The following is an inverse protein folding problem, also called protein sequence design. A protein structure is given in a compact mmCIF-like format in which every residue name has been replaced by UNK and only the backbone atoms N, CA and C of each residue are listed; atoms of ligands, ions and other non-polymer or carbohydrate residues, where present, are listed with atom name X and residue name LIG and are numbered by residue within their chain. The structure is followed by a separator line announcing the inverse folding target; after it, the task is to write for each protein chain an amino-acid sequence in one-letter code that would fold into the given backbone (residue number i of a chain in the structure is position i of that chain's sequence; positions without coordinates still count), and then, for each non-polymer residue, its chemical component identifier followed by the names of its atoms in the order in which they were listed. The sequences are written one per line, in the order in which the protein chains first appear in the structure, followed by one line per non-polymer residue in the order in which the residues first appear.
data_IF_886906481741
#
_entry.id   IF_886906481741
#
_cell.length_a   1.000
_cell.length_b   1.000
_cell.length_c   1.000
_cell.angle_alpha   90.00
_cell.angle_beta   90.00
_cell.angle_gamma   90.00
#
_symmetry.space_group_name_H-M   'P 1'
#
loop_
_entity.id
_entity.type
_entity.pdbx_description
1 polymer ?
#
# COMPACT_ATOMS: atom_id res chain seq x y z
N UNK A 1 19.79 -8.14 5.77
CA UNK A 1 18.57 -7.57 4.96
C UNK A 1 19.58 -6.43 4.16
N UNK A 2 19.84 -5.94 2.49
CA UNK A 2 19.98 -4.77 2.69
C UNK A 2 19.26 -3.75 2.71
N UNK A 3 20.05 -3.01 3.57
CA UNK A 3 19.03 -1.38 3.29
C UNK A 3 18.48 -0.98 2.56
N UNK A 4 19.02 -1.20 1.21
CA UNK A 4 17.63 -1.18 -0.56
C UNK A 4 16.43 -2.00 0.41
N UNK A 5 16.77 -3.36 0.19
CA UNK A 5 15.53 -4.25 0.85
C UNK A 5 14.28 -3.97 1.84
N UNK A 6 15.52 -3.79 2.61
CA UNK A 6 14.91 -3.20 4.15
C UNK A 6 13.68 -1.97 4.11
N UNK A 7 14.41 -0.75 2.98
CA UNK A 7 13.16 0.72 2.64
C UNK A 7 12.45 -0.25 1.98
N UNK A 8 12.24 -0.48 1.05
CA UNK A 8 10.98 -1.28 -0.07
C UNK A 8 9.92 -2.11 1.22
N UNK A 9 10.16 -2.99 1.90
CA UNK A 9 9.67 -3.89 2.98
C UNK A 9 8.90 -2.57 3.92
N UNK A 10 9.34 -1.51 4.71
CA UNK A 10 9.23 -1.03 5.19
C UNK A 10 7.90 0.39 4.56
N UNK A 11 8.12 0.22 3.47
CA UNK A 11 7.45 1.62 2.65
C UNK A 11 6.16 0.58 2.44
N UNK A 12 6.49 -0.78 1.60
CA UNK A 12 4.88 -1.85 1.49
C UNK A 12 4.25 -1.24 2.75
N UNK A 13 5.04 -1.77 4.32
CA UNK A 13 4.22 -1.81 5.35
C UNK A 13 3.31 -0.60 5.28
N UNK A 14 3.68 0.58 4.92
CA UNK A 14 3.56 1.74 5.12
C UNK A 14 1.90 2.37 4.37
N UNK A 15 1.99 1.62 3.02
CA UNK A 15 1.17 1.38 2.07
C UNK A 15 0.03 0.74 2.85
N UNK A 16 0.18 -0.80 3.00
CA UNK A 16 -0.69 -1.37 3.68
C UNK A 16 -1.57 -0.67 4.30
N UNK A 17 -0.77 -0.10 5.96
CA UNK A 17 -1.78 0.87 6.63
C UNK A 17 -2.72 1.59 5.99
N UNK A 18 -2.10 2.36 5.01
CA UNK A 18 -3.10 3.21 3.95
C UNK A 18 -4.29 3.08 3.14
N UNK A 19 -3.98 1.37 2.78
CA UNK A 19 -4.73 0.61 2.28
C UNK A 19 -6.47 0.17 3.31
N UNK A 20 -5.54 -0.39 4.20
CA UNK A 20 -6.44 -0.24 5.31
C UNK A 20 -7.52 0.51 5.63
N UNK A 21 -6.89 1.64 5.88
CA UNK A 21 -7.63 3.06 6.63
C UNK A 21 -8.23 3.41 5.52
N UNK A 22 -7.97 3.68 4.20
CA UNK A 22 -9.21 4.06 3.06
C UNK A 22 -10.50 3.29 3.40
N UNK A 23 -10.29 1.63 3.34
CA UNK A 23 -11.20 0.35 3.67
C UNK A 23 -11.80 0.59 4.47
N UNK A 24 -11.35 0.97 5.81
CA UNK A 24 -12.06 1.14 7.17
C UNK A 24 -12.93 2.46 6.88
N UNK A 25 -12.63 3.34 6.18
CA UNK A 25 -13.77 4.06 5.77
C UNK A 25 -14.54 4.15 4.93
N UNK A 26 -14.07 3.48 3.90
CA UNK A 26 -15.46 2.85 2.88
C UNK A 26 -16.86 2.41 3.39
N UNK A 27 -16.13 1.59 4.93
CA UNK A 27 -17.38 0.72 5.29
C UNK A 27 -18.44 1.29 6.33
N UNK A 28 -18.01 2.61 6.58
CA UNK A 28 -18.49 3.89 7.44
C UNK A 28 -19.78 4.37 6.28
N UNK A 29 -21.34 4.21 6.63
CA UNK A 29 -21.66 4.69 6.29
C UNK A 29 -22.25 6.50 6.87
N UNK A 30 -22.56 7.27 5.19
CA UNK A 30 -22.67 8.77 5.44
C UNK A 30 -21.47 9.65 5.56
N UNK A 31 -20.04 8.74 5.12
CA UNK A 31 -19.16 9.43 5.82
C UNK A 31 -18.59 10.05 3.92
N UNK A 32 -17.73 11.49 4.34
CA UNK A 32 -16.70 12.38 3.46
C UNK A 32 -15.18 11.77 3.64
N UNK A 33 -15.05 11.51 2.49
CA UNK A 33 -14.75 11.48 1.49
C UNK A 33 -15.90 10.28 0.85
N UNK A 34 -16.88 10.31 -0.84
CA UNK A 34 -17.14 9.61 -0.82
C UNK A 34 -16.47 8.34 -1.34
N UNK A 35 -17.71 7.30 -1.33
CA UNK A 35 -16.98 5.86 -1.34
C UNK A 35 -16.42 5.63 -2.58
N UNK A 36 -16.70 5.92 -3.35
CA UNK A 36 -15.87 5.96 -4.77
C UNK A 36 -14.53 6.95 -5.07
N UNK A 37 -14.59 7.64 -4.38
CA UNK A 37 -12.92 8.49 -4.21
C UNK A 37 -11.88 7.56 -3.23
N UNK A 38 -12.40 6.98 -1.95
CA UNK A 38 -12.11 6.26 -0.74
C UNK A 38 -11.38 4.59 -1.79
N UNK A 39 -11.91 4.00 -2.41
CA UNK A 39 -12.18 2.77 -3.57
C UNK A 39 -10.91 3.10 -4.14
N UNK A 40 -11.00 4.21 -4.97
CA UNK A 40 -10.06 4.43 -6.28
C UNK A 40 -8.64 4.83 -4.96
N UNK A 41 -8.61 6.00 -4.06
CA UNK A 41 -6.77 5.97 -3.65
C UNK A 41 -6.94 4.60 -2.88
N UNK A 42 -7.45 3.28 -2.19
CA UNK A 42 -7.20 2.22 -1.88
C UNK A 42 -6.13 1.34 -2.80
N UNK A 43 -7.00 1.65 -4.11
CA UNK A 43 -6.63 1.01 -5.83
C UNK A 43 -4.95 1.32 -5.98
N UNK A 44 -5.08 2.52 -6.04
CA UNK A 44 -3.77 3.55 -6.47
C UNK A 44 -2.55 3.04 -5.21
N UNK A 45 -3.27 2.65 -3.73
CA UNK A 45 -1.94 2.22 -3.22
C UNK A 45 -1.89 1.14 -3.02
N UNK A 46 -2.65 0.10 -3.25
CA UNK A 46 -2.23 -1.11 -3.72
C UNK A 46 -1.94 -2.05 -4.88
N UNK A 47 -2.08 -0.82 -5.93
CA UNK A 47 -0.76 -0.66 -7.40
C UNK A 47 0.37 -0.32 -6.55
N UNK A 48 0.45 0.80 -5.99
CA UNK A 48 2.21 1.04 -5.65
C UNK A 48 2.94 -0.08 -4.25
N UNK A 49 2.24 -0.66 -3.86
CA UNK A 49 2.48 -2.11 -3.17
C UNK A 49 2.70 -2.73 -3.37
N UNK A 50 2.39 -3.56 -4.76
CA UNK A 50 2.68 -4.17 -5.45
C UNK A 50 3.97 -4.27 -5.82
N UNK A 51 4.23 -3.14 -6.88
CA UNK A 51 5.73 -2.63 -6.77
C UNK A 51 6.71 -2.60 -5.98
N UNK A 52 6.40 -2.19 -4.99
CA UNK A 52 7.19 -2.02 -3.67
C UNK A 52 7.54 -3.64 -3.31
N UNK A 53 6.44 -4.50 -3.33
CA UNK A 53 7.12 -5.62 -2.71
C UNK A 53 7.87 -6.71 -3.66
N UNK A 54 7.10 -6.16 -5.21
CA UNK A 54 8.38 -6.55 -6.39
C UNK A 54 9.64 -6.25 -6.33
N UNK A 55 9.80 -4.85 -6.31
CA UNK A 55 11.30 -4.12 -6.09
C UNK A 55 11.84 -5.20 -4.49
N UNK A 56 11.27 -4.72 -3.60
CA UNK A 56 12.36 -5.19 -2.36
C UNK A 56 12.34 -6.86 -2.67
N UNK A 57 11.70 -7.69 -3.51
CA UNK A 57 11.90 -9.78 -3.63
C UNK A 57 13.09 -9.13 -4.63
N UNK A 58 12.74 -8.73 -6.10
CA UNK A 58 14.01 -8.54 -6.53
C UNK A 58 15.23 -8.13 -6.20
N UNK A 59 15.61 -7.62 -4.97
CA UNK A 59 16.39 -6.65 -4.65
C UNK A 59 17.18 -8.01 -3.65
N UNK A 60 16.37 -9.00 -3.23
CA UNK A 60 16.74 -10.19 -2.35
C UNK A 60 17.26 -10.58 -3.12
N UNK A 61 16.67 -11.43 -4.08
CA UNK A 61 16.63 -12.93 -5.01
C UNK A 61 18.01 -12.08 -5.86
N UNK A 62 18.11 -10.81 -6.87
CA UNK A 62 19.28 -11.01 -7.71
C UNK A 62 20.54 -10.28 -6.64
N UNK A 63 20.47 -10.40 -5.59
CA UNK A 63 21.65 -9.98 -4.66
C UNK A 63 22.54 -10.91 -4.17
#
# INVERSE_FOLDING_TARGET
MTAAAAFFFLTSGLLVGGILYNLALYKKPGMYPPKRLLIKRASSLASGLGIFLFLGLLIIFLK
#
